data_IF_101338343336
#
_entry.id   IF_101338343336
#
_cell.length_a   1.000
_cell.length_b   1.000
_cell.length_c   1.000
_cell.angle_alpha   90.00
_cell.angle_beta   90.00
_cell.angle_gamma   90.00
#
_symmetry.space_group_name_H-M   'P 1'
#
loop_
_entity.id
_entity.type
_entity.pdbx_description
1 polymer ?
#
# COMPACT_ATOMS: atom_id res chain seq x y z
N UNK A 1 30.55 37.04 -73.84
CA UNK A 1 31.56 37.51 -73.29
C UNK A 1 30.57 38.29 -72.27
N UNK A 2 31.40 38.10 -70.88
CA UNK A 2 30.99 38.35 -69.20
C UNK A 2 29.70 38.70 -68.89
N UNK A 3 29.62 38.00 -67.88
CA UNK A 3 30.97 37.79 -66.78
C UNK A 3 30.31 37.62 -65.61
N UNK A 4 29.66 36.47 -64.49
CA UNK A 4 29.20 36.19 -63.63
C UNK A 4 30.22 37.59 -62.32
N UNK A 5 28.84 37.55 -61.03
CA UNK A 5 28.98 37.88 -59.65
C UNK A 5 28.25 37.62 -59.02
N UNK A 6 28.45 36.53 -58.57
CA UNK A 6 27.83 35.86 -57.48
C UNK A 6 27.90 36.55 -55.84
N UNK A 7 27.07 36.51 -55.28
CA UNK A 7 27.46 35.94 -53.40
C UNK A 7 26.13 35.65 -52.92
N UNK A 8 25.54 34.73 -52.42
CA UNK A 8 24.57 34.31 -51.43
C UNK A 8 25.71 33.96 -50.08
N UNK A 9 25.29 34.31 -49.00
CA UNK A 9 26.05 33.93 -47.79
C UNK A 9 24.77 33.76 -46.51
N UNK A 10 23.84 33.43 -46.81
CA UNK A 10 23.98 32.38 -45.74
C UNK A 10 24.07 32.75 -44.29
N UNK A 11 23.11 32.98 -43.72
CA UNK A 11 23.21 33.22 -41.67
C UNK A 11 22.29 31.69 -41.29
N UNK A 12 22.63 30.99 -41.07
CA UNK A 12 21.96 30.01 -40.30
C UNK A 12 22.07 29.54 -39.03
N UNK A 13 21.06 30.11 -38.14
CA UNK A 13 20.66 28.83 -37.22
C UNK A 13 21.78 28.61 -36.22
N UNK A 14 21.42 29.11 -34.74
CA UNK A 14 22.02 28.26 -33.65
C UNK A 14 20.82 28.29 -32.28
N UNK A 15 19.70 27.80 -32.34
CA UNK A 15 18.79 27.59 -31.73
C UNK A 15 19.81 26.10 -30.08
N UNK A 16 20.20 26.91 -29.36
CA UNK A 16 20.45 25.91 -28.14
C UNK A 16 19.65 25.42 -27.65
N UNK A 17 18.98 24.28 -28.05
CA UNK A 17 18.24 23.74 -27.35
C UNK A 17 18.83 22.40 -26.56
N UNK A 18 18.29 22.96 -25.21
CA UNK A 18 19.51 22.05 -24.40
C UNK A 18 18.68 20.64 -23.90
N UNK A 19 19.29 19.20 -24.35
CA UNK A 19 18.74 18.49 -24.75
C UNK A 19 18.68 17.76 -23.13
N UNK A 20 17.96 17.87 -22.08
CA UNK A 20 17.31 17.57 -21.10
C UNK A 20 17.21 16.03 -21.12
N UNK A 21 17.81 14.89 -21.50
CA UNK A 21 17.38 13.79 -21.18
C UNK A 21 17.75 13.12 -19.84
N UNK A 22 16.54 13.21 -19.07
CA UNK A 22 16.55 12.83 -17.82
C UNK A 22 16.96 11.08 -18.17
N UNK A 23 18.13 10.69 -17.74
CA UNK A 23 18.37 9.46 -17.11
C UNK A 23 17.31 8.91 -16.52
N UNK A 24 16.29 7.78 -17.02
CA UNK A 24 15.35 7.12 -16.13
C UNK A 24 16.47 5.56 -15.86
N UNK A 25 17.12 5.65 -15.06
CA UNK A 25 17.54 4.83 -13.97
C UNK A 25 16.68 3.88 -13.52
N UNK A 26 16.42 2.86 -14.67
CA UNK A 26 15.31 1.88 -14.14
C UNK A 26 16.16 0.70 -13.27
N UNK A 27 16.14 0.97 -11.81
CA UNK A 27 16.41 -0.01 -11.13
C UNK A 27 16.40 -1.14 -11.10
N UNK A 28 17.07 -2.52 -11.53
CA UNK A 28 16.39 -3.69 -11.79
C UNK A 28 16.90 -4.73 -9.91
N UNK A 29 15.42 -4.55 -9.35
CA UNK A 29 15.43 -5.15 -8.46
C UNK A 29 15.34 -6.43 -8.42
N UNK A 30 15.96 -7.75 -8.28
CA UNK A 30 16.20 -8.76 -8.62
C UNK A 30 14.33 -9.41 -8.37
N UNK A 31 13.77 -9.97 -9.52
CA UNK A 31 13.07 -11.05 -9.40
C UNK A 31 11.79 -11.23 -8.60
N UNK A 32 11.33 -10.05 -8.48
CA UNK A 32 10.13 -10.00 -7.49
C UNK A 32 9.74 -8.65 -7.59
N UNK A 33 9.54 -8.23 -8.63
CA UNK A 33 9.09 -6.92 -9.26
C UNK A 33 7.79 -6.37 -7.93
N UNK A 34 7.25 -5.01 -7.86
CA UNK A 34 6.78 -4.29 -7.46
C UNK A 34 5.15 -5.09 -7.72
N UNK A 35 3.96 -5.05 -6.64
CA UNK A 35 2.54 -5.04 -7.02
C UNK A 35 2.22 -4.21 -7.73
N UNK A 36 1.58 -5.09 -8.84
CA UNK A 36 1.27 -4.39 -10.31
C UNK A 36 -0.69 -3.94 -9.50
N UNK A 37 -1.37 -2.87 -10.79
CA UNK A 37 -2.68 -2.20 -10.54
C UNK A 37 -3.06 -3.95 -11.19
N UNK A 38 -2.79 -4.68 -11.99
CA UNK A 38 -3.21 -6.08 -12.80
C UNK A 38 -3.32 -7.62 -11.89
N UNK A 39 -2.71 -6.98 -10.33
CA UNK A 39 -2.26 -8.08 -9.30
C UNK A 39 -3.97 -8.06 -8.64
N UNK A 40 -4.28 -9.06 -8.23
CA UNK A 40 -5.40 -9.36 -7.89
C UNK A 40 -5.51 -9.77 -6.27
N UNK A 41 -5.65 -8.64 -5.47
CA UNK A 41 -5.37 -8.63 -3.93
C UNK A 41 -6.52 -9.01 -3.17
N UNK A 42 -6.63 -9.47 -2.15
CA UNK A 42 -8.00 -9.19 -1.18
C UNK A 42 -7.70 -9.07 -0.23
N UNK A 43 -7.84 -8.33 0.83
CA UNK A 43 -7.98 -7.95 2.42
C UNK A 43 -9.09 -8.74 2.97
N UNK A 44 -8.23 -9.78 3.14
CA UNK A 44 -9.37 -10.71 4.11
C UNK A 44 -9.89 -10.07 5.42
N UNK A 45 -8.81 -9.74 6.06
CA UNK A 45 -9.16 -9.33 7.69
C UNK A 45 -8.03 -8.16 8.07
N UNK A 46 -8.67 -7.81 9.56
CA UNK A 46 -7.51 -6.97 9.86
C UNK A 46 -8.24 -7.33 11.40
N UNK A 47 -7.23 -8.02 12.30
CA UNK A 47 -6.96 -8.07 13.93
C UNK A 47 -6.13 -7.26 14.68
N UNK A 48 -6.19 -6.92 15.65
CA UNK A 48 -5.72 -6.24 16.46
C UNK A 48 -4.30 -7.28 18.10
N UNK A 49 -3.42 -6.35 18.24
CA UNK A 49 -2.77 -7.35 19.30
C UNK A 49 -2.21 -6.43 20.60
N UNK A 50 -2.83 -6.34 21.76
CA UNK A 50 -3.88 -7.78 21.85
C UNK A 50 -5.15 -7.53 22.04
N UNK A 51 -5.75 -8.57 21.81
CA UNK A 51 -7.42 -8.01 20.66
C UNK A 51 -8.38 -9.14 22.59
N UNK A 52 -9.32 -8.87 22.97
CA UNK A 52 -9.93 -7.35 23.59
C UNK A 52 -8.63 -6.62 23.93
N UNK A 53 -9.03 -5.15 24.23
CA UNK A 53 -8.36 -4.10 24.06
C UNK A 53 -9.16 -3.34 25.09
N UNK A 54 -8.80 -2.58 26.70
CA UNK A 54 -9.59 -1.48 27.07
C UNK A 54 -9.37 -0.72 26.75
N UNK A 55 -10.02 0.46 27.13
CA UNK A 55 -10.08 1.76 26.57
C UNK A 55 -8.56 2.13 26.83
N UNK A 56 -7.74 3.12 26.26
CA UNK A 56 -6.44 3.61 26.14
C UNK A 56 -5.45 2.85 26.72
N UNK A 57 -5.57 1.67 26.56
CA UNK A 57 -4.88 0.44 26.34
C UNK A 57 -4.15 0.46 24.79
N UNK A 58 -2.71 0.10 24.85
CA UNK A 58 -1.63 0.11 23.83
C UNK A 58 -2.31 -0.70 22.85
N UNK A 59 -2.32 -0.39 21.71
CA UNK A 59 -2.14 -1.36 20.76
C UNK A 59 -1.06 -1.95 20.27
N UNK A 60 -0.29 -3.14 20.07
CA UNK A 60 0.95 -3.66 19.96
C UNK A 60 1.44 -3.78 18.43
N UNK A 61 1.00 -4.13 18.16
CA UNK A 61 0.63 -4.77 16.59
C UNK A 61 -0.74 -4.71 16.20
N UNK A 62 -0.81 -5.00 14.80
CA UNK A 62 -2.22 -5.38 13.94
C UNK A 62 -1.54 -6.54 13.04
N UNK A 63 -2.54 -7.15 12.88
CA UNK A 63 -2.30 -8.54 11.95
C UNK A 63 -3.09 -8.49 10.96
N UNK A 64 -2.92 -8.24 9.43
CA UNK A 64 -3.23 -8.58 8.11
C UNK A 64 -3.58 -9.39 7.95
N UNK A 65 -4.59 -10.38 7.48
CA UNK A 65 -4.22 -11.34 6.37
C UNK A 65 -5.02 -10.50 4.82
N UNK A 66 -3.45 -10.87 4.00
CA UNK A 66 -4.26 -10.73 2.59
C UNK A 66 -4.10 -11.42 1.90
N UNK A 67 -4.72 -11.84 0.66
CA UNK A 67 -4.64 -12.66 -0.54
C UNK A 67 -4.23 -12.30 -1.81
N UNK A 68 -3.02 -12.77 -2.19
CA UNK A 68 -2.68 -12.39 -3.38
C UNK A 68 -3.12 -13.54 -4.69
N UNK A 69 -3.75 -13.86 -5.40
CA UNK A 69 -4.13 -14.57 -5.99
C UNK A 69 -3.03 -14.95 -7.78
N UNK A 70 -3.41 -15.93 -7.92
CA UNK A 70 -2.17 -16.29 -9.15
C UNK A 70 -0.79 -16.98 -8.66
N UNK A 71 0.24 -16.73 -9.63
CA UNK A 71 1.29 -17.61 -8.84
C UNK A 71 2.44 -16.58 -8.78
N UNK A 72 2.39 -15.28 -8.81
CA UNK A 72 3.58 -14.46 -9.17
C UNK A 72 3.86 -14.23 -7.64
N UNK A 73 5.51 -13.73 -7.11
CA UNK A 73 5.26 -13.28 -6.03
C UNK A 73 5.25 -11.35 -6.35
N UNK A 74 5.27 -10.64 -5.79
CA UNK A 74 5.60 -9.56 -5.62
C UNK A 74 5.88 -8.84 -4.40
N UNK A 75 6.53 -7.43 -4.09
CA UNK A 75 6.96 -6.47 -3.26
C UNK A 75 5.93 -4.89 -3.31
N UNK A 76 5.73 -4.58 -1.62
CA UNK A 76 4.69 -3.90 -1.83
C UNK A 76 4.54 -3.02 -0.43
N UNK A 77 4.32 -1.76 -0.08
CA UNK A 77 4.19 -1.39 0.81
C UNK A 77 2.20 -1.26 1.65
N UNK A 78 2.16 -1.93 2.86
CA UNK A 78 0.95 -1.68 3.80
C UNK A 78 0.43 -1.08 4.19
N UNK A 79 -0.39 0.34 4.28
CA UNK A 79 -0.91 0.55 5.01
C UNK A 79 -1.90 0.44 5.70
N UNK A 80 -1.89 0.83 7.47
CA UNK A 80 -3.30 0.89 7.97
C UNK A 80 -3.68 2.01 8.12
N UNK A 81 -4.88 2.75 8.29
CA UNK A 81 -5.67 4.29 8.49
C UNK A 81 -6.72 4.06 8.96
N UNK A 82 -6.57 5.07 9.91
CA UNK A 82 -7.79 5.45 10.84
C UNK A 82 -8.31 7.17 10.08
N UNK A 83 -9.08 6.90 9.08
CA UNK A 83 -9.53 8.73 8.51
C UNK A 83 -8.47 8.70 7.71
N UNK A 84 -7.32 9.73 7.89
CA UNK A 84 -6.33 10.37 7.43
C UNK A 84 -5.13 9.92 8.39
N UNK A 85 -5.31 9.30 9.04
CA UNK A 85 -3.66 8.73 10.13
C UNK A 85 -3.78 7.56 9.76
N UNK A 86 -2.01 7.42 9.24
CA UNK A 86 -1.30 6.32 9.37
C UNK A 86 -1.04 5.57 10.68
N UNK A 87 -1.94 4.85 10.96
CA UNK A 87 -1.83 4.13 12.62
C UNK A 87 -0.79 3.00 11.95
N UNK A 88 -0.67 2.20 11.08
CA UNK A 88 0.16 0.81 10.94
C UNK A 88 0.71 0.82 9.82
N UNK A 89 2.20 0.90 9.40
CA UNK A 89 2.97 0.70 7.56
C UNK A 89 3.53 -0.54 8.26
N UNK A 90 3.59 -1.09 6.89
CA UNK A 90 5.21 -2.27 6.59
C UNK A 90 5.18 -2.11 5.45
N UNK A 91 6.88 -1.82 4.88
CA UNK A 91 7.49 -1.12 4.15
C UNK A 91 8.18 -2.83 3.11
N UNK A 92 8.23 -2.39 2.26
CA UNK A 92 8.90 -3.72 0.70
C UNK A 92 8.27 -5.31 1.32
N UNK A 93 7.60 -5.36 1.50
CA UNK A 93 6.79 -6.79 2.31
C UNK A 93 6.81 -7.66 1.07
N UNK A 94 7.74 -8.41 1.29
CA UNK A 94 7.51 -9.69 0.06
C UNK A 94 6.40 -10.65 0.05
N UNK A 95 5.21 -10.14 -0.68
CA UNK A 95 3.99 -11.38 -0.70
C UNK A 95 4.21 -12.50 -1.99
N UNK A 96 3.22 -13.62 -1.24
CA UNK A 96 3.34 -14.64 -1.53
C UNK A 96 2.46 -14.94 -2.34
N UNK A 97 2.23 -15.80 -3.44
CA UNK A 97 0.89 -16.28 -3.71
C UNK A 97 0.19 -17.10 -2.33
N UNK A 98 -1.25 -16.75 -2.64
CA UNK A 98 -2.10 -17.40 -1.55
C UNK A 98 -2.18 -16.30 -0.42
N UNK A 99 -2.24 -16.64 1.15
CA UNK A 99 -2.50 -15.70 2.26
C UNK A 99 -1.42 -15.40 2.91
N UNK A 100 -0.76 -14.12 2.90
CA UNK A 100 -0.12 -13.97 3.88
C UNK A 100 -0.84 -13.11 5.20
N UNK A 101 -0.11 -13.76 6.22
CA UNK A 101 -0.30 -13.24 7.54
C UNK A 101 0.51 -12.23 7.85
N UNK A 102 0.39 -10.61 7.73
CA UNK A 102 1.65 -9.98 8.12
C UNK A 102 1.06 -9.17 9.50
N UNK A 103 2.23 -9.06 10.58
CA UNK A 103 2.44 -8.25 11.24
C UNK A 103 2.78 -7.35 11.56
N UNK A 104 2.11 -6.03 11.86
CA UNK A 104 2.56 -4.75 11.23
C UNK A 104 2.30 -3.91 12.67
N UNK A 105 3.82 -3.25 13.58
CA UNK A 105 3.47 -2.67 14.61
C UNK A 105 2.82 -1.02 14.65
N UNK A 106 2.49 -1.32 15.49
CA UNK A 106 1.08 0.14 15.67
C UNK A 106 2.02 1.50 15.53
N UNK A 107 1.63 2.07 15.52
CA UNK A 107 2.66 3.33 15.01
C UNK A 107 2.25 4.29 16.33
N UNK A 108 3.46 5.14 16.88
CA UNK A 108 3.13 6.35 17.59
C UNK A 108 2.75 5.42 19.15
N UNK A 109 2.43 4.96 19.48
CA UNK A 109 1.44 3.40 20.74
C UNK A 109 0.62 3.95 20.01
N UNK A 110 -0.48 4.42 19.11
CA UNK A 110 -1.87 4.10 19.26
C UNK A 110 -2.55 3.17 19.98
N UNK A 111 -3.73 4.13 20.67
CA UNK A 111 -5.02 3.63 21.54
C UNK A 111 -5.70 4.22 20.83
N UNK A 112 -6.77 3.44 21.08
CA UNK A 112 -8.49 3.00 21.09
C UNK A 112 -8.93 4.57 21.97
N UNK A 113 -9.17 5.56 21.61
CA UNK A 113 -9.92 6.85 22.50
C UNK A 113 -11.52 7.33 21.54
N UNK A 114 -12.09 7.39 23.04
CA UNK A 114 -13.50 8.15 22.12
C UNK A 114 -14.38 6.72 21.52
N UNK A 115 -15.01 7.33 20.26
CA UNK A 115 -16.21 6.42 19.97
C UNK A 115 -16.03 6.31 18.74
N UNK A 116 -16.40 5.06 18.58
CA UNK A 116 -16.22 4.32 16.64
C UNK A 116 -14.26 4.58 16.27
N UNK A 117 -13.84 3.08 15.69
CA UNK A 117 -12.86 3.05 15.45
C UNK A 117 -12.48 2.38 14.13
N UNK A 118 -12.48 2.57 13.06
CA UNK A 118 -13.13 2.34 11.88
C UNK A 118 -11.37 2.39 10.97
N UNK A 119 -11.03 1.08 10.56
CA UNK A 119 -9.47 1.22 9.62
C UNK A 119 -10.04 0.70 8.40
N UNK A 120 -8.85 1.17 7.40
CA UNK A 120 -8.88 0.88 6.41
C UNK A 120 -7.15 0.41 5.53
N UNK A 121 -7.47 -0.69 4.90
CA UNK A 121 -6.28 -1.37 5.11
C UNK A 121 -5.73 -0.91 3.42
N UNK A 122 -4.41 -0.22 3.10
CA UNK A 122 -4.25 0.32 1.52
C UNK A 122 -2.84 -0.18 1.65
N UNK A 123 -2.60 -0.70 0.04
CA UNK A 123 -1.23 -1.62 -0.49
C UNK A 123 -0.88 -0.64 -2.00
N UNK A 124 0.55 -0.54 -1.40
CA UNK A 124 0.98 0.19 -2.67
C UNK A 124 0.90 -0.25 -3.99
N UNK A 125 0.26 0.02 -5.79
CA UNK A 125 0.69 -1.04 -6.54
C UNK A 125 1.51 0.54 -7.40
N UNK A 126 2.09 -0.29 -7.65
CA UNK A 126 2.70 0.67 -8.95
C UNK A 126 3.46 1.81 -8.24
N UNK A 127 3.81 2.40 -7.21
CA UNK A 127 3.85 3.59 -6.81
C UNK A 127 2.59 4.21 -6.23
N UNK A 128 1.86 3.71 -6.95
CA UNK A 128 0.30 4.46 -5.81
C UNK A 128 -0.06 3.36 -4.68
N UNK A 129 -0.12 4.52 -3.75
CA UNK A 129 -1.08 3.85 -2.50
C UNK A 129 -2.50 3.90 -3.09
N UNK A 130 -2.80 3.02 -3.21
CA UNK A 130 -4.44 2.25 -3.37
C UNK A 130 -5.49 1.53 -2.63
N UNK A 131 -6.21 1.57 -2.48
CA UNK A 131 -7.49 0.75 -1.67
C UNK A 131 -8.09 0.14 -2.53
N UNK A 132 -7.79 -1.43 -2.47
CA UNK A 132 -7.45 -2.98 -3.33
C UNK A 132 -8.86 -3.28 -3.23
N UNK A 133 -9.39 -3.64 -1.63
CA UNK A 133 -10.75 -3.43 -1.72
C UNK A 133 -11.79 -2.01 -1.70
N UNK A 134 -11.88 -1.51 -2.44
CA UNK A 134 -12.88 -0.58 -2.16
C UNK A 134 -13.88 -0.04 -1.52
N UNK A 135 -13.53 0.87 -0.95
CA UNK A 135 -14.44 1.13 0.61
C UNK A 135 -14.76 0.06 1.98
N UNK A 136 -14.02 -1.46 2.25
CA UNK A 136 -13.98 -1.99 2.54
C UNK A 136 -13.41 -1.43 4.43
N UNK A 137 -13.95 -1.39 5.35
CA UNK A 137 -13.68 -0.84 6.70
C UNK A 137 -13.81 -1.85 7.29
N UNK A 138 -12.56 -1.87 8.48
CA UNK A 138 -12.96 -2.62 9.76
C UNK A 138 -12.73 -1.89 10.58
N UNK A 139 -14.05 -2.68 11.30
CA UNK A 139 -14.30 -1.58 12.55
C UNK A 139 -14.11 -2.23 13.94
N UNK A 140 -13.72 -1.84 14.76
CA UNK A 140 -13.67 -2.17 16.34
C UNK A 140 -15.33 -2.36 16.19
N UNK A 141 -15.27 -3.32 17.50
CA UNK A 141 -16.97 -3.11 18.17
C UNK A 141 -17.20 -2.95 20.01
N UNK A 142 -17.49 -1.90 20.22
CA UNK A 142 -17.23 -1.72 22.03
C UNK A 142 -18.31 -2.96 22.38
N UNK A 143 -17.79 -4.06 23.67
CA UNK A 143 -18.85 -4.26 24.51
C UNK A 143 -18.62 -3.79 25.54
N UNK A 144 -17.82 -4.79 26.84
CA UNK A 144 -16.87 -4.30 27.85
C UNK A 144 -15.54 -3.68 27.25
N UNK A 145 -14.99 -4.26 26.06
CA UNK A 145 -13.42 -4.49 25.52
C UNK A 145 -13.95 -3.99 24.39
N UNK A 146 -12.84 -3.59 23.61
CA UNK A 146 -13.40 -3.47 22.10
C UNK A 146 -12.53 -4.32 21.50
N UNK A 147 -12.83 -4.90 20.46
CA UNK A 147 -12.75 -6.29 19.97
C UNK A 147 -12.46 -5.77 18.74
N UNK A 148 -11.61 -5.99 17.68
CA UNK A 148 -11.44 -6.19 16.01
C UNK A 148 -12.30 -7.69 15.26
N UNK A 149 -12.02 -9.00 16.34
CA UNK A 149 -12.59 -9.71 15.33
C UNK A 149 -14.13 -9.66 15.62
N UNK A 150 -14.78 -10.35 14.16
CA UNK A 150 -16.64 -10.17 13.93
C UNK A 150 -17.15 -11.23 15.11
N UNK A 151 -18.42 -10.52 15.53
CA UNK A 151 -19.12 -11.58 16.60
C UNK A 151 -19.57 -12.76 15.84
N UNK A 152 -19.31 -13.15 14.61
CA UNK A 152 -19.20 -14.67 13.96
C UNK A 152 -18.27 -15.51 14.26
N UNK A 153 -16.94 -15.05 14.48
CA UNK A 153 -16.14 -16.03 14.26
C UNK A 153 -16.13 -16.92 16.15
N UNK A 154 -16.89 -16.65 16.59
CA UNK A 154 -17.15 -17.14 18.14
C UNK A 154 -18.30 -18.08 18.05
N UNK A 155 -19.01 -18.31 17.18
CA UNK A 155 -19.65 -19.34 16.34
C UNK A 155 -19.74 -20.42 15.18
N UNK A 156 -18.51 -20.08 14.72
CA UNK A 156 -17.21 -21.15 13.94
C UNK A 156 -17.00 -22.12 14.70
N UNK A 157 -15.84 -21.74 15.70
CA UNK A 157 -15.73 -22.94 16.62
C UNK A 157 -16.57 -23.85 17.47
N UNK A 158 -18.17 -24.22 17.01
CA UNK A 158 -19.04 -24.69 17.64
C UNK A 158 -19.59 -25.99 16.62
N UNK A 159 -19.70 -25.73 15.64
CA UNK A 159 -20.03 -26.47 14.53
C UNK A 159 -18.45 -27.36 13.57
N UNK A 160 -17.72 -28.01 14.57
CA UNK A 160 -17.07 -29.65 14.07
C UNK A 160 -17.17 -30.51 14.96
#
# INVERSE_FOLDING_TARGET
MSWIKAAFLTGLLSSMMVNWTADVAAADWGRGGSCRRGDRLHIEDLDITPDPIFEGQRIRAWKVRIRLDGRRKCETDIFIREGNNIVGHARDYKMRSGVNEIEISARDHFRFRGREHCFNVQVDLEGSRQQIDGERRFCAIQRTMWSMREADDRGRVRRE
#
